data_IF_822843215956
#
_entry.id   IF_822843215956
#
_cell.length_a   1.000
_cell.length_b   1.000
_cell.length_c   1.000
_cell.angle_alpha   90.00
_cell.angle_beta   90.00
_cell.angle_gamma   90.00
#
_symmetry.space_group_name_H-M   'P 1'
#
loop_
_entity.id
_entity.type
_entity.pdbx_description
1 polymer ?
#
# COMPACT_ATOMS: atom_id res chain seq x y z
N UNK A 1 -25.61 -5.57 11.66
CA UNK A 1 -25.41 -6.13 12.36
C UNK A 1 -25.05 -6.11 13.15
N UNK A 2 -25.09 -5.91 13.48
CA UNK A 2 -24.95 -6.47 13.91
C UNK A 2 -24.81 -6.92 14.61
N UNK A 3 -24.08 -6.68 14.74
CA UNK A 3 -24.20 -6.83 15.73
C UNK A 3 -23.48 -7.09 16.01
N UNK A 4 -24.10 -7.58 16.28
CA UNK A 4 -23.68 -7.73 17.18
C UNK A 4 -23.24 -7.54 17.86
N UNK A 5 -23.45 -7.65 18.04
CA UNK A 5 -23.09 -7.92 18.24
C UNK A 5 -22.51 -8.01 19.07
N UNK A 6 -23.01 -8.52 19.61
CA UNK A 6 -22.24 -8.72 20.14
C UNK A 6 -22.21 -8.44 20.38
N UNK A 7 -21.98 -8.93 21.07
CA UNK A 7 -21.50 -9.27 21.30
C UNK A 7 -21.08 -9.19 22.24
N UNK A 8 -20.71 -9.61 22.11
CA UNK A 8 -20.16 -9.66 22.78
C UNK A 8 -20.01 -9.57 23.09
N UNK A 9 -19.78 -9.41 23.24
CA UNK A 9 -18.62 -9.11 23.29
C UNK A 9 -18.01 -8.84 24.12
N UNK A 10 -18.26 -7.87 24.55
CA UNK A 10 -17.33 -8.44 25.41
C UNK A 10 -16.58 -9.85 25.55
N UNK A 11 -16.77 -10.63 24.48
CA UNK A 11 -15.53 -11.29 24.52
C UNK A 11 -14.60 -11.64 23.82
N UNK A 12 -13.88 -10.11 23.93
CA UNK A 12 -12.48 -10.30 23.31
C UNK A 12 -11.71 -11.36 24.15
N UNK A 13 -10.66 -12.13 23.13
CA UNK A 13 -9.53 -13.06 24.10
C UNK A 13 -8.46 -12.33 25.06
N UNK A 14 -7.95 -12.65 25.64
CA UNK A 14 -7.20 -11.71 26.66
C UNK A 14 -5.83 -11.22 25.85
N UNK A 15 -5.95 -9.99 25.81
CA UNK A 15 -4.83 -9.47 25.37
C UNK A 15 -5.47 -8.74 23.78
N UNK A 16 -6.73 -9.08 23.82
CA UNK A 16 -7.29 -8.50 22.31
C UNK A 16 -8.10 -7.00 23.20
N UNK A 17 -8.23 -5.60 22.18
CA UNK A 17 -8.82 -4.65 22.40
C UNK A 17 -9.27 -3.79 20.55
N UNK A 18 -10.09 -3.18 21.12
CA UNK A 18 -10.41 -2.36 19.62
C UNK A 18 -9.38 -1.34 19.99
N UNK A 19 -8.68 -1.68 18.30
CA UNK A 19 -8.04 -0.26 18.01
C UNK A 19 -8.25 0.27 16.88
N UNK A 20 -8.40 1.59 17.15
CA UNK A 20 -9.00 2.49 16.30
C UNK A 20 -7.65 3.41 15.65
N UNK A 21 -7.33 3.75 14.13
CA UNK A 21 -6.81 4.78 13.57
C UNK A 21 -7.20 5.02 12.87
N UNK A 22 -6.09 6.52 12.30
CA UNK A 22 -6.75 6.86 10.75
C UNK A 22 -5.36 7.64 10.28
N UNK A 23 -5.74 7.15 8.68
CA UNK A 23 -4.18 7.89 8.21
C UNK A 23 -3.93 8.81 8.04
N UNK A 24 -5.08 10.26 8.72
CA UNK A 24 -4.16 11.56 9.26
C UNK A 24 -3.61 12.07 10.45
N UNK A 25 -3.55 10.83 10.67
CA UNK A 25 -2.42 10.74 11.98
C UNK A 25 -1.79 9.14 11.91
N UNK A 26 -1.03 9.17 11.12
CA UNK A 26 -0.08 7.80 10.48
C UNK A 26 0.92 7.53 11.82
N UNK A 27 1.00 6.62 12.07
CA UNK A 27 2.39 5.94 12.86
C UNK A 27 3.41 6.19 12.21
N UNK A 28 3.82 6.28 11.17
CA UNK A 28 5.32 6.98 10.27
C UNK A 28 4.71 7.08 8.76
N UNK A 29 5.35 7.94 8.36
CA UNK A 29 5.63 8.52 6.56
C UNK A 29 6.66 8.20 6.27
N UNK A 30 7.16 7.81 5.41
CA UNK A 30 8.02 7.34 4.33
C UNK A 30 8.21 8.37 2.96
N UNK A 31 8.72 9.20 2.49
CA UNK A 31 8.66 10.01 1.47
C UNK A 31 9.56 9.60 0.46
N UNK A 32 9.25 9.87 -0.96
CA UNK A 32 10.62 9.35 -2.02
C UNK A 32 9.85 10.54 -3.13
N UNK A 33 10.81 10.87 -3.98
CA UNK A 33 10.39 11.64 -5.13
C UNK A 33 8.98 11.32 -5.51
N UNK A 34 7.94 12.36 -5.88
CA UNK A 34 6.88 12.19 -6.26
C UNK A 34 5.84 11.35 -5.53
N UNK A 35 6.06 11.38 -4.23
CA UNK A 35 5.18 10.20 -3.87
C UNK A 35 5.65 10.47 -2.00
N UNK A 36 4.40 9.73 -1.44
CA UNK A 36 4.80 8.91 0.22
C UNK A 36 3.98 8.19 0.15
N UNK A 37 4.46 7.03 1.90
CA UNK A 37 3.41 6.67 2.19
C UNK A 37 2.99 6.76 3.47
N UNK A 38 1.97 6.61 3.92
CA UNK A 38 1.38 6.48 5.46
C UNK A 38 1.18 5.45 5.85
N UNK A 39 2.04 4.90 7.10
CA UNK A 39 1.91 4.03 7.70
C UNK A 39 0.78 3.79 8.95
N UNK A 40 0.10 2.75 9.12
CA UNK A 40 -0.35 2.68 10.49
C UNK A 40 -0.31 1.32 11.04
N UNK A 41 0.08 0.71 12.37
CA UNK A 41 0.09 -0.55 12.57
C UNK A 41 -0.98 -0.49 13.47
N UNK A 42 -1.70 -1.85 13.05
CA UNK A 42 -3.08 -2.13 13.94
C UNK A 42 -3.14 -3.51 13.45
N UNK A 43 -3.78 -4.11 14.69
CA UNK A 43 -4.05 -5.33 15.23
C UNK A 43 -2.67 -6.10 14.25
N UNK A 44 -1.74 -6.24 14.93
CA UNK A 44 -0.25 -6.31 14.38
C UNK A 44 0.03 -6.89 13.12
N UNK A 45 -0.68 -5.62 12.42
CA UNK A 45 -0.69 -5.65 10.15
C UNK A 45 0.20 -4.30 10.35
N UNK A 46 0.46 -4.28 9.22
CA UNK A 46 1.42 -2.63 9.01
C UNK A 46 0.47 -2.37 7.74
N UNK A 47 -0.64 -1.67 7.50
CA UNK A 47 -1.35 -1.01 6.59
C UNK A 47 -0.73 0.28 5.99
N UNK A 48 -0.40 0.27 4.57
CA UNK A 48 -0.27 1.78 3.99
C UNK A 48 -1.18 2.23 3.26
N UNK A 49 -0.95 3.85 2.98
CA UNK A 49 -1.72 4.33 2.01
C UNK A 49 -0.59 5.14 1.02
N UNK A 50 -0.59 4.59 -0.01
CA UNK A 50 0.49 5.35 -0.59
C UNK A 50 -0.34 6.17 -1.68
N UNK A 51 0.61 7.57 -1.72
CA UNK A 51 0.19 8.89 -3.11
C UNK A 51 1.20 8.60 -3.70
N UNK A 52 1.28 8.25 -4.71
CA UNK A 52 1.86 8.19 -6.17
C UNK A 52 1.51 9.73 -7.28
N UNK A 53 2.00 10.64 -7.30
CA UNK A 53 1.92 11.83 -7.99
C UNK A 53 2.16 11.74 -9.55
N UNK A 54 1.60 12.40 -10.36
CA UNK A 54 2.04 12.29 -11.69
C UNK A 54 2.98 12.00 -11.46
N UNK A 55 3.98 11.25 -12.43
CA UNK A 55 4.85 11.40 -13.24
C UNK A 55 5.83 10.27 -11.59
N UNK A 56 5.08 9.82 -11.02
CA UNK A 56 5.78 8.60 -10.34
C UNK A 56 6.49 7.39 -10.85
N UNK A 57 7.14 6.93 -10.77
CA UNK A 57 7.75 5.67 -11.34
C UNK A 57 8.40 5.05 -10.24
N UNK A 58 8.18 3.64 -10.14
CA UNK A 58 8.63 2.58 -8.84
C UNK A 58 10.02 2.93 -9.60
N UNK A 59 10.99 2.39 -10.64
CA UNK A 59 12.23 1.81 -10.94
C UNK A 59 13.01 3.41 -10.96
N UNK A 60 12.07 5.32 -11.00
CA UNK A 60 12.95 6.02 -10.72
C UNK A 60 12.94 6.82 -9.03
N UNK A 61 11.79 6.53 -9.02
CA UNK A 61 11.68 7.17 -6.91
C UNK A 61 11.47 5.91 -6.14
N UNK A 62 11.67 4.63 -6.04
CA UNK A 62 11.46 3.57 -5.02
C UNK A 62 12.93 2.98 -5.31
N UNK A 63 13.28 2.85 -6.42
CA UNK A 63 14.66 1.64 -7.05
C UNK A 63 15.52 1.94 -6.25
N UNK A 64 15.92 3.52 -6.41
CA UNK A 64 16.86 4.61 -5.67
C UNK A 64 17.42 3.84 -4.34
N UNK A 65 16.14 3.90 -3.56
CA UNK A 65 15.96 3.70 -1.73
C UNK A 65 15.89 2.25 -1.92
N UNK A 66 15.49 1.33 -2.61
CA UNK A 66 14.97 -0.36 -2.19
C UNK A 66 16.42 -0.57 -3.03
N UNK A 67 17.00 -0.77 -4.55
CA UNK A 67 18.28 -0.98 -4.66
C UNK A 67 17.87 -2.68 -5.37
N UNK A 68 16.66 -3.00 -6.02
CA UNK A 68 16.41 -4.14 -6.28
C UNK A 68 16.43 -3.53 -7.73
N UNK A 69 16.36 -4.77 -8.68
CA UNK A 69 16.21 -4.33 -9.86
C UNK A 69 14.40 -4.11 -10.23
N UNK A 70 13.49 -4.78 -9.29
CA UNK A 70 12.03 -4.61 -9.82
C UNK A 70 11.64 -4.28 -7.71
N UNK A 71 10.28 -3.90 -7.88
CA UNK A 71 9.60 -4.10 -6.68
C UNK A 71 9.44 -5.63 -6.13
N UNK A 72 10.24 -5.83 -5.34
CA UNK A 72 9.94 -7.23 -4.52
C UNK A 72 9.10 -7.34 -3.56
N UNK A 73 8.43 -6.80 -3.17
CA UNK A 73 7.47 -6.92 -2.01
C UNK A 73 5.64 -6.91 -2.85
N UNK A 74 5.52 -8.23 -2.67
CA UNK A 74 3.88 -8.30 -2.96
C UNK A 74 2.81 -7.35 -2.40
N UNK A 75 2.02 -7.32 -3.04
CA UNK A 75 0.88 -6.24 -2.65
C UNK A 75 -0.52 -7.29 -2.89
N UNK A 76 -0.62 -6.36 -1.72
CA UNK A 76 -2.76 -6.93 -1.46
C UNK A 76 -3.24 -5.16 -1.44
N UNK A 77 -3.92 -4.57 -2.51
CA UNK A 77 -4.46 -3.46 -2.62
C UNK A 77 -5.64 -3.41 -2.94
N UNK A 78 -6.50 -1.74 -2.40
CA UNK A 78 -7.05 -1.46 -2.82
C UNK A 78 -6.97 -0.09 -3.56
N UNK A 79 -7.27 0.10 -4.87
CA UNK A 79 -7.13 0.76 -5.42
C UNK A 79 -8.29 2.16 -4.93
N UNK A 80 -8.09 3.47 -4.64
CA UNK A 80 -9.07 4.24 -4.28
C UNK A 80 -8.93 5.38 -5.14
N UNK A 81 -8.09 5.91 -5.99
CA UNK A 81 -8.13 7.09 -7.01
C UNK A 81 -6.92 6.77 -7.85
N UNK A 82 -7.42 7.51 -9.13
CA UNK A 82 -6.43 7.39 -9.89
C UNK A 82 -5.76 6.45 -10.94
N UNK A 83 -5.18 6.29 -11.64
CA UNK A 83 -4.62 4.77 -12.57
C UNK A 83 -3.01 4.72 -12.85
N UNK A 84 -3.11 3.20 -11.87
CA UNK A 84 -1.44 2.69 -11.60
C UNK A 84 -1.15 1.70 -12.64
N UNK A 85 -0.08 2.03 -13.49
CA UNK A 85 0.25 0.86 -14.81
C UNK A 85 1.15 -0.31 -14.06
N UNK A 86 0.58 -1.45 -14.14
CA UNK A 86 1.73 -2.42 -13.63
C UNK A 86 2.28 -3.42 -14.69
N UNK A 87 3.85 -3.44 -14.88
CA UNK A 87 4.31 -4.12 -15.56
C UNK A 87 4.90 -5.04 -14.54
N UNK A 88 4.80 -6.40 -15.41
CA UNK A 88 5.36 -7.47 -14.24
C UNK A 88 6.67 -8.05 -14.91
N UNK A 89 7.86 -8.41 -14.25
CA UNK A 89 8.76 -9.00 -14.91
C UNK A 89 8.77 -10.22 -16.11
N UNK A 90 7.61 -10.74 -15.63
CA UNK A 90 7.46 -11.66 -17.30
C UNK A 90 6.80 -10.95 -18.42
N UNK A 91 6.03 -9.45 -18.30
CA UNK A 91 6.34 -9.04 -19.58
C UNK A 91 4.77 -8.49 -19.12
N UNK A 92 3.51 -9.29 -18.24
CA UNK A 92 2.31 -8.92 -18.22
C UNK A 92 2.07 -7.24 -17.84
N UNK A 93 1.22 -6.51 -18.58
CA UNK A 93 0.84 -5.14 -18.02
C UNK A 93 -0.44 -5.18 -18.01
N UNK A 94 -1.17 -4.29 -16.76
CA UNK A 94 -2.31 -4.15 -16.53
C UNK A 94 -2.50 -2.72 -16.08
N UNK A 95 -3.24 -1.95 -16.18
CA UNK A 95 -3.83 -0.94 -15.34
C UNK A 95 -4.71 -0.89 -14.04
N UNK A 96 -4.44 -0.68 -12.87
CA UNK A 96 -5.40 -0.96 -11.90
C UNK A 96 -5.90 0.85 -11.57
N UNK A 97 -7.83 0.85 -11.85
CA UNK A 97 -8.23 1.57 -11.81
C UNK A 97 -9.13 2.02 -10.50
N UNK A 98 -9.71 3.05 -9.94
CA UNK A 98 -10.91 3.22 -9.01
C UNK A 98 -11.76 2.30 -8.66
N UNK A 99 -11.55 1.42 -7.09
CA UNK A 99 -12.48 0.34 -7.21
C UNK A 99 -11.85 -0.79 -7.38
N UNK A 100 -10.99 -0.97 -8.08
CA UNK A 100 -10.03 -2.38 -8.23
C UNK A 100 -9.31 -2.58 -6.90
N UNK A 101 -9.64 -4.11 -6.76
CA UNK A 101 -8.17 -4.73 -6.05
C UNK A 101 -7.44 -5.86 -6.84
N UNK A 102 -6.34 -5.61 -6.26
CA UNK A 102 -5.51 -5.92 -7.00
C UNK A 102 -4.35 -7.34 -6.03
N UNK A 103 -4.32 -8.33 -6.28
CA UNK A 103 -2.99 -9.32 -5.38
C UNK A 103 -1.88 -8.99 -6.50
N UNK A 104 -0.51 -8.48 -5.98
CA UNK A 104 0.74 -8.62 -6.97
C UNK A 104 1.85 -9.05 -6.13
N UNK A 105 2.17 -10.24 -6.96
CA UNK A 105 3.49 -10.69 -6.37
C UNK A 105 4.23 -10.07 -6.47
N UNK A 106 5.91 -10.17 -6.28
CA UNK A 106 6.64 -9.37 -6.58
C UNK A 106 7.39 -9.48 -7.97
N UNK A 107 8.10 -8.60 -8.39
CA UNK A 107 9.00 -8.34 -9.25
C UNK A 107 7.67 -8.18 -10.45
N UNK A 108 7.83 -6.81 -9.94
CA UNK A 108 6.96 -5.27 -10.66
C UNK A 108 7.72 -3.93 -10.78
N UNK A 109 7.39 -3.83 -11.67
CA UNK A 109 7.81 -2.11 -11.63
C UNK A 109 5.98 -1.30 -12.12
N UNK A 110 5.91 -0.19 -11.83
CA UNK A 110 4.67 0.44 -11.69
C UNK A 110 5.04 2.03 -11.71
N UNK A 111 3.71 2.53 -12.50
CA UNK A 111 4.16 4.11 -12.64
C UNK A 111 2.40 4.68 -12.87
N UNK A 112 2.52 6.02 -12.68
CA UNK A 112 0.97 7.27 -12.56
C UNK A 112 0.80 7.01 -13.88
N UNK A 113 -0.50 6.84 -14.92
CA UNK A 113 -1.18 7.46 -15.56
C UNK A 113 -1.91 8.74 -15.49
N UNK A 114 -1.45 9.63 -16.54
CA UNK A 114 -2.55 10.51 -16.43
C UNK A 114 -2.01 11.83 -15.44
N UNK A 115 -2.60 12.77 -15.43
CA UNK A 115 -2.55 14.08 -14.53
C UNK A 115 -2.93 13.85 -12.74
N UNK A 116 -3.92 12.52 -12.73
CA UNK A 116 -4.29 12.80 -11.39
C UNK A 116 -3.40 11.57 -10.47
N UNK A 117 -2.98 12.31 -8.77
CA UNK A 117 -2.63 10.92 -8.43
C UNK A 117 -2.58 9.49 -8.06
N UNK A 118 -2.32 8.81 -7.94
CA UNK A 118 -2.99 7.54 -7.64
C UNK A 118 -2.87 6.82 -6.25
N UNK A 119 -4.09 7.02 -5.71
CA UNK A 119 -3.85 6.82 -4.06
C UNK A 119 -4.30 4.96 -4.17
N UNK A 120 -3.35 4.64 -3.10
CA UNK A 120 -3.73 3.04 -2.84
C UNK A 120 -3.42 2.61 -1.75
N UNK A 121 -4.31 1.99 -1.32
CA UNK A 121 -4.41 0.97 0.31
C UNK A 121 -4.02 -0.12 0.26
N UNK A 122 -2.77 -0.42 0.74
CA UNK A 122 -1.92 -1.74 0.42
C UNK A 122 -2.07 -2.56 2.23
N UNK A 123 -2.62 -4.03 2.18
CA UNK A 123 -2.76 -4.52 3.53
C UNK A 123 -1.88 -5.14 3.62
N UNK A 124 -0.58 -5.22 2.78
CA UNK A 124 0.14 -6.53 2.27
C UNK A 124 1.62 -6.01 1.82
N UNK A 125 2.54 -6.01 2.25
CA UNK A 125 3.99 -5.64 1.87
C UNK A 125 4.23 -3.76 1.88
N UNK A 126 4.03 -3.62 2.61
CA UNK A 126 4.35 -2.02 3.09
C UNK A 126 5.20 -2.20 4.70
N UNK A 127 5.40 -3.28 5.26
CA UNK A 127 6.42 -3.07 6.37
C UNK A 127 7.49 -2.74 5.84
N UNK A 128 8.08 -2.81 4.91
CA UNK A 128 9.50 -2.78 3.86
C UNK A 128 9.42 -1.97 3.02
N UNK A 129 8.42 -1.37 2.49
CA UNK A 129 8.29 -0.86 1.52
C UNK A 129 8.86 0.46 1.31
N UNK A 130 9.40 1.42 0.16
CA UNK A 130 10.37 2.22 0.17
C UNK A 130 11.52 2.68 1.89
N UNK A 131 11.70 1.45 2.28
CA UNK A 131 12.93 0.94 3.53
C UNK A 131 14.23 0.98 2.91
N UNK A 132 15.08 1.89 3.02
CA UNK A 132 16.45 1.86 3.19
C UNK A 132 17.29 0.74 4.01
N UNK A 133 18.48 0.47 3.52
CA UNK A 133 19.26 -0.39 4.78
C UNK A 133 18.75 -1.75 5.06
N UNK A 134 18.87 -2.25 3.64
CA UNK A 134 18.23 -3.26 3.76
C UNK A 134 19.05 -4.71 3.85
#
# INVERSE_FOLDING_TARGET
MTIAHGHDHAHAAKGESVELKHFGKPDEVREFPKGRVELIRIGGATIGRAIFEPGWRWASSVQPIAKTRSCEAPHFQYHVSGILRVLMDDGAEFDCKPGDVSLLPSGHDAWVVGNEPAIVVDFQGMLDYAKSGR
#
